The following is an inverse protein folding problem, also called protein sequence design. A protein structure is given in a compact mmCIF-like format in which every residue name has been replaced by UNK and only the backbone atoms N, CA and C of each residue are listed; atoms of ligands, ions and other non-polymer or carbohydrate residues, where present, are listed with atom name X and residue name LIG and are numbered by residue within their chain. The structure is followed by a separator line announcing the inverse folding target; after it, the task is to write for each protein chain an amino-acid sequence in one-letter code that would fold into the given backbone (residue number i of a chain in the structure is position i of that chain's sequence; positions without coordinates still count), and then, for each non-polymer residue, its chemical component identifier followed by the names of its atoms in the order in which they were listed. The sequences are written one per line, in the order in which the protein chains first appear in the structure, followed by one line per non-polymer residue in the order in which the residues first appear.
data_IF_567225209836
#
_entry.id   IF_567225209836
#
_cell.length_a   1.000
_cell.length_b   1.000
_cell.length_c   1.000
_cell.angle_alpha   90.00
_cell.angle_beta   90.00
_cell.angle_gamma   90.00
#
_symmetry.space_group_name_H-M   'P 1'
#
loop_
_entity.id
_entity.type
_entity.pdbx_description
1 polymer ?
#
# COMPACT_ATOMS: atom_id res chain seq x y z
N UNK A 1 48.09 4.96 -21.30
CA UNK A 1 47.61 4.77 -20.45
C UNK A 1 46.47 5.15 -20.00
N UNK A 2 45.96 3.61 -20.35
CA UNK A 2 44.79 3.45 -20.00
C UNK A 2 44.60 2.98 -18.68
N UNK A 3 44.72 3.70 -17.70
CA UNK A 3 44.19 3.85 -16.43
C UNK A 3 43.40 5.31 -16.10
N UNK A 4 43.38 5.97 -17.60
CA UNK A 4 42.27 6.89 -17.23
C UNK A 4 40.54 6.49 -18.08
N UNK A 5 39.79 6.99 -16.89
CA UNK A 5 38.99 6.73 -17.08
C UNK A 5 37.98 7.83 -18.51
N UNK A 6 37.32 7.16 -19.46
CA UNK A 6 36.73 7.94 -20.56
C UNK A 6 35.69 8.28 -19.95
N UNK A 7 35.37 9.77 -19.90
CA UNK A 7 34.37 10.65 -18.94
C UNK A 7 33.24 10.14 -19.96
N UNK A 8 33.31 9.81 -21.52
CA UNK A 8 32.13 9.63 -21.85
C UNK A 8 31.19 8.32 -21.39
N UNK A 9 32.13 6.98 -21.18
CA UNK A 9 31.71 5.78 -20.51
C UNK A 9 31.03 6.17 -19.51
N UNK A 10 31.92 7.34 -18.98
CA UNK A 10 31.19 7.14 -16.94
C UNK A 10 29.70 7.82 -17.17
N UNK A 11 29.77 8.58 -17.78
CA UNK A 11 28.65 9.98 -18.03
C UNK A 11 27.33 8.59 -18.38
N UNK A 12 27.34 7.87 -19.72
CA UNK A 12 26.56 6.88 -19.95
C UNK A 12 26.27 5.77 -18.66
N UNK A 13 27.06 4.89 -18.06
CA UNK A 13 26.78 4.38 -16.92
C UNK A 13 26.11 4.87 -15.67
N UNK A 14 26.50 6.33 -15.39
CA UNK A 14 26.16 7.21 -14.26
C UNK A 14 24.19 7.43 -14.86
N UNK A 15 23.96 7.96 -16.24
CA UNK A 15 22.90 7.88 -16.60
C UNK A 15 22.13 6.67 -16.68
N UNK A 16 22.71 5.65 -16.93
CA UNK A 16 21.90 4.33 -17.15
C UNK A 16 21.37 4.05 -16.01
N UNK A 17 22.29 4.29 -15.11
CA UNK A 17 21.99 3.64 -13.54
C UNK A 17 20.92 4.34 -12.54
N UNK A 18 21.29 5.93 -12.86
CA UNK A 18 20.49 6.83 -12.57
C UNK A 18 18.49 6.48 -12.95
N UNK A 19 18.98 5.85 -14.12
CA UNK A 19 16.78 5.80 -14.72
C UNK A 19 16.90 4.28 -14.68
N UNK A 20 17.56 3.40 -14.10
CA UNK A 20 17.22 2.15 -13.72
C UNK A 20 16.74 2.10 -12.02
N UNK A 21 17.20 3.21 -11.12
CA UNK A 21 16.91 3.20 -9.78
C UNK A 21 15.83 3.87 -9.78
N UNK A 22 15.89 5.40 -10.62
CA UNK A 22 14.43 5.69 -10.71
C UNK A 22 13.28 5.18 -11.55
N UNK A 23 13.33 4.48 -11.98
CA UNK A 23 12.56 3.24 -12.57
C UNK A 23 12.01 2.17 -11.12
N UNK A 24 13.45 1.54 -11.21
CA UNK A 24 12.37 1.24 -9.67
C UNK A 24 11.96 1.45 -8.45
N UNK A 25 12.20 2.96 -7.99
CA UNK A 25 11.78 3.99 -7.25
C UNK A 25 9.99 4.16 -7.50
N UNK A 26 10.09 4.32 -8.86
CA UNK A 26 8.35 4.78 -9.45
C UNK A 26 7.51 3.09 -8.73
N UNK A 27 8.46 2.23 -9.21
CA UNK A 27 7.62 1.20 -9.33
C UNK A 27 7.46 0.89 -7.81
N UNK A 28 8.42 0.83 -6.63
CA UNK A 28 8.48 0.36 -5.06
C UNK A 28 6.64 1.29 -4.90
N UNK A 29 6.74 3.01 -4.89
CA UNK A 29 6.24 4.03 -5.18
C UNK A 29 4.85 3.60 -5.80
N UNK A 30 4.67 2.93 -5.97
CA UNK A 30 3.32 2.09 -6.56
C UNK A 30 2.36 0.79 -6.24
N UNK A 31 3.49 0.65 -5.73
CA UNK A 31 3.41 -1.06 -4.79
C UNK A 31 2.83 -0.50 -3.51
N UNK A 32 3.72 0.05 -3.28
CA UNK A 32 3.33 1.13 -1.66
C UNK A 32 1.71 1.46 -1.63
N UNK A 33 1.74 2.52 -2.75
CA UNK A 33 0.03 2.83 -2.62
C UNK A 33 -1.14 2.20 -3.13
N UNK A 34 -0.65 1.01 -4.03
CA UNK A 34 -1.74 -0.26 -4.36
C UNK A 34 -1.76 -0.60 -2.77
N UNK A 35 -1.05 -1.11 -2.07
CA UNK A 35 -0.79 -1.84 -0.70
C UNK A 35 -1.97 -1.14 0.03
N UNK A 36 -1.47 0.42 0.49
CA UNK A 36 -2.02 1.23 0.83
C UNK A 36 -3.42 1.32 0.63
N UNK A 37 -3.58 1.24 -0.43
CA UNK A 37 -5.10 1.45 -0.82
C UNK A 37 -5.83 0.25 0.03
N UNK A 38 -5.27 -1.31 -0.87
CA UNK A 38 -5.96 -2.34 -0.53
C UNK A 38 -6.42 -2.46 1.02
N UNK A 39 -5.16 -2.38 1.94
CA UNK A 39 -5.51 -2.12 3.59
C UNK A 39 -6.24 -1.44 3.59
N UNK A 40 -6.64 -0.26 3.29
CA UNK A 40 -7.81 0.92 3.92
C UNK A 40 -8.97 0.70 3.21
N UNK A 41 -9.36 -0.23 2.14
CA UNK A 41 -10.51 -0.84 1.80
C UNK A 41 -10.59 -1.69 3.14
N UNK A 42 -9.82 -3.37 3.15
CA UNK A 42 -9.90 -4.28 4.09
C UNK A 42 -10.37 -3.55 5.79
N UNK A 43 -9.52 -2.57 5.76
CA UNK A 43 -9.97 -1.93 7.16
C UNK A 43 -11.40 -1.41 7.12
N UNK A 44 -11.74 -0.32 5.87
CA UNK A 44 -13.58 -0.18 6.31
C UNK A 44 -13.97 -1.26 5.98
N UNK A 45 -14.12 -2.67 5.27
CA UNK A 45 -15.01 -3.60 5.40
C UNK A 45 -14.73 -3.98 6.80
N UNK A 46 -14.04 -4.05 7.42
CA UNK A 46 -13.96 -4.67 8.71
C UNK A 46 -14.86 -3.88 9.74
N UNK A 47 -14.48 -2.31 9.87
CA UNK A 47 -15.46 -1.65 10.46
C UNK A 47 -16.92 -1.79 9.91
N UNK A 48 -17.28 -2.24 8.98
CA UNK A 48 -18.77 -2.28 8.49
C UNK A 48 -19.32 -3.68 9.15
N UNK A 49 -18.25 -4.30 8.75
CA UNK A 49 -19.06 -6.04 9.67
C UNK A 49 -18.61 -5.91 11.13
N UNK A 50 -18.05 -4.58 11.91
CA UNK A 50 -17.93 -4.73 13.01
C UNK A 50 -19.42 -4.02 13.61
N UNK A 51 -19.86 -2.86 12.80
CA UNK A 51 -20.90 -2.24 12.92
C UNK A 51 -22.29 -3.32 12.39
N UNK A 52 -22.15 -3.84 12.02
CA UNK A 52 -23.37 -4.91 11.51
C UNK A 52 -23.74 -5.53 12.71
N UNK A 53 -22.49 -6.48 13.56
CA UNK A 53 -22.36 -7.35 14.30
C UNK A 53 -22.79 -6.47 15.41
N UNK A 54 -22.22 -5.32 15.49
CA UNK A 54 -22.91 -4.40 17.16
C UNK A 54 -24.32 -4.11 16.99
N UNK A 55 -24.93 -3.81 15.69
CA UNK A 55 -26.42 -3.73 15.61
C UNK A 55 -27.47 -4.98 16.08
N UNK A 56 -26.60 -6.31 15.46
CA UNK A 56 -27.24 -7.32 15.79
C UNK A 56 -27.40 -7.89 17.31
N UNK A 57 -26.40 -7.73 18.07
CA UNK A 57 -26.14 -7.74 18.92
C UNK A 57 -27.10 -6.91 19.59
N UNK A 58 -26.86 -5.96 19.46
CA UNK A 58 -28.25 -4.98 20.46
C UNK A 58 -29.50 -5.27 20.29
N UNK A 59 -29.90 -5.57 18.82
CA UNK A 59 -31.11 -6.13 18.19
C UNK A 59 -31.34 -7.30 19.38
N UNK A 60 -30.42 -8.40 19.08
CA UNK A 60 -30.95 -9.73 20.37
C UNK A 60 -31.25 -9.12 21.70
N UNK A 61 -30.83 -8.67 22.17
CA UNK A 61 -30.54 -8.13 23.65
C UNK A 61 -31.70 -7.46 23.80
N UNK A 62 -32.23 -6.29 23.10
CA UNK A 62 -33.49 -5.32 22.93
C UNK A 62 -34.44 -6.44 23.04
N UNK A 63 -34.63 -7.53 22.11
CA UNK A 63 -35.63 -8.35 21.77
C UNK A 63 -35.68 -9.33 23.04
N UNK A 64 -34.62 -9.75 23.47
CA UNK A 64 -34.86 -10.81 25.41
C UNK A 64 -35.61 -9.42 26.00
N UNK A 65 -35.15 -8.54 26.12
CA UNK A 65 -35.59 -7.08 26.93
C UNK A 65 -37.20 -6.90 26.90
N UNK A 66 -37.78 -7.23 25.45
CA UNK A 66 -39.11 -7.16 25.53
C UNK A 66 -40.06 -8.27 25.83
N UNK A 67 -39.33 -9.45 25.90
CA UNK A 67 -39.79 -10.48 25.89
C UNK A 67 -40.35 -11.00 27.25
N UNK A 68 -40.10 -9.90 28.44
CA UNK A 68 -40.32 -10.46 29.52
C UNK A 68 -41.83 -9.91 29.91
#
# INVERSE_FOLDING_TARGET
MSSEVDVNILISMYSQKISALTNKNILLEAKLQSLTKYFEEQKNLLILEKLNLQNKYDELKNSKKIEK
#
